data_IF_312966745730
#
_entry.id   IF_312966745730
#
_cell.length_a   1.000
_cell.length_b   1.000
_cell.length_c   1.000
_cell.angle_alpha   90.00
_cell.angle_beta   90.00
_cell.angle_gamma   90.00
#
_symmetry.space_group_name_H-M   'P 1'
#
loop_
_entity.id
_entity.type
_entity.pdbx_description
1 polymer ?
#
# COMPACT_ATOMS: atom_id res chain seq x y z
N UNK A 1 -35.97 -38.18 -47.68
CA UNK A 1 -33.97 -38.67 -46.78
C UNK A 1 -33.40 -37.14 -47.14
N UNK A 2 -33.73 -36.30 -46.18
CA UNK A 2 -32.78 -35.07 -46.44
C UNK A 2 -32.40 -34.96 -44.49
N UNK A 3 -31.43 -35.18 -44.38
CA UNK A 3 -30.69 -34.81 -43.10
C UNK A 3 -30.32 -33.49 -43.07
N UNK A 4 -30.17 -32.20 -42.69
CA UNK A 4 -30.11 -31.02 -41.63
C UNK A 4 -29.59 -30.97 -40.82
N UNK A 5 -28.12 -31.24 -40.52
CA UNK A 5 -27.73 -31.13 -39.12
C UNK A 5 -27.10 -29.83 -39.20
N UNK A 6 -27.73 -28.69 -38.37
CA UNK A 6 -27.60 -27.29 -38.13
C UNK A 6 -26.40 -27.80 -36.99
N UNK A 7 -24.79 -27.72 -37.50
CA UNK A 7 -23.86 -27.20 -36.21
C UNK A 7 -24.65 -25.49 -35.57
N UNK A 8 -24.02 -26.14 -34.25
CA UNK A 8 -24.21 -24.99 -33.41
C UNK A 8 -22.69 -24.52 -33.50
N UNK A 9 -21.96 -22.90 -33.22
CA UNK A 9 -20.87 -22.14 -33.36
C UNK A 9 -20.46 -22.61 -31.64
N UNK A 10 -19.27 -22.83 -31.38
CA UNK A 10 -18.52 -23.00 -30.26
C UNK A 10 -17.98 -21.52 -29.94
N UNK A 11 -19.10 -20.65 -29.08
CA UNK A 11 -18.44 -19.10 -28.86
C UNK A 11 -19.15 -18.69 -27.70
N UNK A 12 -19.27 -19.00 -26.41
CA UNK A 12 -19.58 -18.56 -25.24
C UNK A 12 -18.45 -18.98 -23.98
N UNK A 13 -17.87 -20.25 -24.01
CA UNK A 13 -17.29 -20.04 -22.94
C UNK A 13 -16.26 -19.42 -22.68
N UNK A 14 -15.31 -18.67 -23.80
CA UNK A 14 -13.88 -18.02 -23.36
C UNK A 14 -14.42 -16.87 -22.94
N UNK A 15 -15.19 -16.29 -23.07
CA UNK A 15 -15.41 -14.28 -22.35
C UNK A 15 -15.60 -14.59 -20.85
N UNK A 16 -16.00 -15.50 -20.02
CA UNK A 16 -16.78 -15.45 -18.98
C UNK A 16 -15.33 -15.65 -17.95
N UNK A 17 -14.22 -16.24 -18.20
CA UNK A 17 -13.31 -16.54 -17.84
C UNK A 17 -11.94 -15.61 -17.50
N UNK A 18 -12.13 -14.82 -18.79
CA UNK A 18 -10.97 -13.31 -18.48
C UNK A 18 -11.79 -12.54 -17.79
N UNK A 19 -12.87 -12.24 -17.33
CA UNK A 19 -13.92 -11.17 -16.61
C UNK A 19 -13.40 -11.86 -15.21
N UNK A 20 -13.54 -13.00 -14.73
CA UNK A 20 -13.38 -13.35 -13.00
C UNK A 20 -11.70 -13.38 -12.76
N UNK A 21 -10.66 -13.18 -13.81
CA UNK A 21 -9.41 -13.06 -13.35
C UNK A 21 -9.33 -11.37 -13.49
N UNK A 22 -9.46 -10.41 -14.22
CA UNK A 22 -9.84 -9.68 -14.17
C UNK A 22 -9.92 -8.69 -13.03
N UNK A 23 -10.54 -9.17 -11.43
CA UNK A 23 -10.54 -8.98 -10.47
C UNK A 23 -10.18 -9.55 -9.38
N UNK A 24 -9.51 -10.35 -9.43
CA UNK A 24 -8.45 -11.35 -8.42
C UNK A 24 -7.16 -10.38 -7.94
N UNK A 25 -7.50 -10.78 -6.68
CA UNK A 25 -6.17 -9.96 -6.07
C UNK A 25 -4.88 -10.91 -5.86
N UNK A 26 -4.13 -10.62 -5.83
CA UNK A 26 -3.20 -11.49 -5.09
C UNK A 26 -2.24 -11.00 -4.59
N UNK A 27 -1.63 -11.64 -3.67
CA UNK A 27 -0.93 -11.48 -2.31
C UNK A 27 0.66 -12.32 -2.17
N UNK A 28 1.83 -11.37 -1.59
CA UNK A 28 2.63 -12.41 -1.62
C UNK A 28 3.06 -11.89 0.24
N UNK A 29 3.71 -12.73 1.18
CA UNK A 29 3.93 -12.11 2.69
C UNK A 29 5.40 -12.82 2.67
N UNK A 30 6.36 -12.06 3.23
CA UNK A 30 7.46 -12.44 3.33
C UNK A 30 7.98 -11.61 5.07
N UNK A 31 8.69 -12.57 5.27
CA UNK A 31 9.64 -11.61 6.34
C UNK A 31 10.64 -10.62 6.27
N UNK A 32 10.71 -9.54 6.67
CA UNK A 32 11.43 -8.38 6.78
C UNK A 32 12.32 -8.12 7.38
N UNK A 33 13.50 -7.81 6.90
CA UNK A 33 14.65 -7.11 8.15
C UNK A 33 13.91 -5.91 9.22
N UNK A 34 14.03 -5.95 10.48
CA UNK A 34 13.47 -4.90 11.46
C UNK A 34 12.12 -4.86 11.47
N UNK A 35 11.47 -4.83 10.27
CA UNK A 35 9.76 -4.39 10.21
C UNK A 35 9.02 -5.75 10.17
N UNK A 36 9.41 -7.20 10.79
CA UNK A 36 9.06 -8.18 10.59
C UNK A 36 8.03 -8.91 9.67
N UNK A 37 6.80 -9.01 9.47
CA UNK A 37 6.20 -9.73 8.57
C UNK A 37 5.54 -8.77 7.63
N UNK A 38 5.61 -8.58 6.44
CA UNK A 38 5.35 -7.94 5.49
C UNK A 38 3.93 -8.54 4.09
N UNK A 39 3.07 -8.14 4.30
CA UNK A 39 2.43 -8.74 3.23
C UNK A 39 1.80 -7.86 2.63
N UNK A 40 2.30 -7.77 0.84
CA UNK A 40 1.57 -6.64 0.15
C UNK A 40 0.31 -7.26 -0.69
N UNK A 41 -0.75 -6.49 -1.45
CA UNK A 41 -1.45 -6.77 -1.99
C UNK A 41 -1.51 -6.41 -3.39
N UNK A 42 -2.12 -6.77 -4.29
CA UNK A 42 -2.21 -6.94 -5.63
C UNK A 42 -3.99 -6.75 -6.55
N UNK A 43 -4.21 -5.51 -6.60
CA UNK A 43 -5.13 -5.74 -7.05
C UNK A 43 -5.03 -4.98 -8.65
N UNK A 44 -5.54 -5.67 -9.94
CA UNK A 44 -5.86 -4.75 -10.88
C UNK A 44 -4.65 -4.31 -11.80
N UNK A 45 -2.93 -5.02 -11.30
CA UNK A 45 -1.65 -4.47 -11.62
C UNK A 45 -1.16 -2.68 -10.78
N UNK A 46 -1.72 -2.65 -9.45
CA UNK A 46 -1.55 -1.83 -8.96
C UNK A 46 -1.64 -2.43 -7.50
N UNK A 47 -0.79 -2.01 -6.58
CA UNK A 47 -0.35 -2.08 -5.06
C UNK A 47 -1.78 -1.61 -4.79
N UNK A 48 -2.45 -2.61 -3.85
CA UNK A 48 -3.64 -1.81 -3.04
C UNK A 48 -3.59 -1.59 -1.47
N UNK A 49 -2.91 -2.54 -0.70
CA UNK A 49 -2.18 -2.79 0.65
C UNK A 49 -0.82 -3.13 0.59
N UNK A 50 -0.67 -2.62 1.85
CA UNK A 50 0.89 -2.78 2.26
C UNK A 50 0.74 -3.26 4.31
N UNK A 51 0.43 -4.15 4.65
CA UNK A 51 -0.04 -4.90 6.27
C UNK A 51 1.59 -4.61 6.82
N UNK A 52 1.66 -4.09 7.81
CA UNK A 52 3.36 -4.39 8.50
C UNK A 52 3.02 -4.56 10.27
N UNK A 53 3.61 -5.13 10.85
CA UNK A 53 3.50 -4.86 11.98
C UNK A 53 2.67 -6.12 13.00
N UNK A 54 2.12 -6.99 12.01
CA UNK A 54 1.26 -7.93 12.40
C UNK A 54 1.77 -9.45 12.58
N UNK A 55 1.24 -10.06 13.07
CA UNK A 55 2.04 -11.30 13.46
C UNK A 55 1.33 -12.45 12.39
N UNK A 56 2.48 -12.93 11.45
CA UNK A 56 2.40 -13.83 10.67
C UNK A 56 1.42 -15.28 10.94
N UNK A 57 0.78 -16.02 10.41
CA UNK A 57 0.30 -15.70 9.23
C UNK A 57 -0.74 -14.51 9.30
N UNK A 58 -1.23 -13.88 8.39
CA UNK A 58 -2.26 -12.63 8.29
C UNK A 58 -3.52 -13.49 8.09
N UNK A 59 -4.28 -12.94 8.39
CA UNK A 59 -5.83 -13.75 7.55
C UNK A 59 -6.11 -13.76 6.60
N UNK A 60 -6.77 -14.32 6.00
CA UNK A 60 -6.89 -14.77 4.31
C UNK A 60 -7.89 -13.82 4.11
N UNK A 61 -7.64 -12.99 2.78
CA UNK A 61 -8.47 -12.10 2.18
C UNK A 61 -9.40 -12.99 0.97
N UNK A 62 -10.60 -12.31 1.16
CA UNK A 62 -11.66 -12.82 0.06
C UNK A 62 -11.16 -12.14 -1.54
N UNK A 63 -11.52 -13.24 -2.49
CA UNK A 63 -10.78 -12.98 -3.70
C UNK A 63 -9.34 -12.43 -3.87
N UNK A 64 -8.47 -13.08 -3.00
CA UNK A 64 -6.80 -13.33 -2.99
C UNK A 64 -5.99 -14.43 -2.70
N UNK A 65 -5.85 -14.33 -3.82
CA UNK A 65 -4.80 -15.83 -4.22
C UNK A 65 -2.87 -15.34 -3.35
N UNK A 66 -3.03 -16.22 -2.23
CA UNK A 66 -1.70 -16.18 -1.97
C UNK A 66 -0.10 -16.93 -3.29
N UNK A 67 -0.13 -15.72 -3.99
CA UNK A 67 1.04 -16.17 -4.93
C UNK A 67 2.24 -14.95 -5.45
N UNK A 68 3.11 -15.36 -5.76
CA UNK A 68 4.13 -14.37 -6.59
C UNK A 68 3.42 -13.66 -7.93
N UNK A 69 3.44 -12.43 -7.78
CA UNK A 69 3.07 -11.75 -9.20
C UNK A 69 4.59 -11.17 -9.53
N UNK A 70 5.37 -10.87 -10.86
CA UNK A 70 5.76 -9.56 -11.06
C UNK A 70 6.01 -8.50 -10.37
N UNK A 71 4.72 -7.90 -10.11
CA UNK A 71 4.58 -6.72 -9.32
C UNK A 71 4.76 -6.65 -7.66
N UNK A 72 4.51 -8.41 -7.44
CA UNK A 72 4.76 -8.10 -5.95
C UNK A 72 6.09 -8.48 -5.66
N UNK A 73 6.46 -9.30 -6.83
CA UNK A 73 8.22 -9.43 -6.31
C UNK A 73 8.67 -7.90 -6.28
N UNK A 74 8.59 -7.08 -8.11
CA UNK A 74 9.46 -5.99 -7.85
C UNK A 74 9.26 -4.93 -6.14
N UNK A 75 7.85 -4.86 -5.39
CA UNK A 75 7.54 -4.24 -4.62
C UNK A 75 8.50 -4.81 -3.54
N UNK A 76 8.24 -6.03 -3.36
CA UNK A 76 9.64 -6.55 -2.30
C UNK A 76 11.22 -6.70 -2.65
N UNK A 77 11.37 -6.53 -3.77
CA UNK A 77 12.60 -6.04 -4.03
C UNK A 77 12.82 -4.73 -3.94
N UNK A 78 12.34 -3.26 -4.26
CA UNK A 78 12.25 -2.25 -3.91
C UNK A 78 12.17 -1.72 -2.26
N UNK A 79 11.55 -3.04 -1.63
CA UNK A 79 11.48 -2.43 -0.20
C UNK A 79 12.95 -3.01 0.30
N UNK A 80 12.98 -4.12 0.50
CA UNK A 80 14.21 -5.10 0.63
C UNK A 80 15.47 -3.30 0.31
N UNK A 81 15.82 -2.93 -1.05
CA UNK A 81 16.46 -1.73 -1.30
C UNK A 81 16.47 -0.87 -0.38
N UNK A 82 15.11 -0.04 0.00
CA UNK A 82 14.93 0.56 0.85
C UNK A 82 15.22 0.44 2.55
N UNK A 83 14.96 -0.58 2.90
CA UNK A 83 15.25 -1.07 4.30
C UNK A 83 16.96 -1.00 4.26
N UNK A 84 17.49 -1.41 3.09
CA UNK A 84 19.11 -1.70 3.23
C UNK A 84 20.08 -0.12 3.18
N UNK A 85 18.92 0.88 2.91
CA UNK A 85 19.40 2.25 2.97
C UNK A 85 19.45 3.02 1.40
N UNK A 86 19.61 1.41 0.38
CA UNK A 86 20.14 1.97 -1.07
C UNK A 86 19.00 2.49 -2.15
N UNK A 87 17.83 2.68 -1.40
CA UNK A 87 16.96 3.05 -2.36
C UNK A 87 15.77 4.50 -1.79
N UNK A 88 15.41 5.23 -2.06
CA UNK A 88 14.84 6.70 -1.64
C UNK A 88 13.66 6.73 -2.14
N UNK A 89 13.11 6.79 -3.34
CA UNK A 89 11.79 6.38 -3.94
C UNK A 89 11.58 5.17 -4.63
N UNK A 90 10.14 4.92 -4.40
CA UNK A 90 9.60 3.78 -4.66
C UNK A 90 8.97 4.28 -6.18
N UNK A 91 8.87 3.22 -6.91
CA UNK A 91 8.56 3.00 -8.32
C UNK A 91 7.75 1.80 -8.59
N UNK A 92 6.43 2.33 -8.21
CA UNK A 92 5.31 1.48 -7.87
C UNK A 92 4.04 2.16 -8.37
N UNK A 93 2.88 0.80 -8.67
CA UNK A 93 2.11 1.46 -9.13
C UNK A 93 0.97 1.33 -7.83
N UNK A 94 0.52 2.86 -7.45
CA UNK A 94 -0.42 3.04 -5.79
C UNK A 94 -1.90 3.02 -6.89
N UNK A 95 -2.27 2.18 -6.10
CA UNK A 95 -4.41 2.62 -5.57
C UNK A 95 -4.53 2.35 -4.81
N UNK A 96 -4.52 3.03 -3.71
CA UNK A 96 -4.93 3.32 -2.27
C UNK A 96 -6.67 3.81 -1.86
N UNK A 97 -7.29 2.49 -1.54
CA UNK A 97 -8.69 2.63 -1.56
C UNK A 97 -9.25 3.42 -0.33
N UNK A 98 -9.81 4.53 -0.75
CA UNK A 98 -10.15 5.39 0.31
C UNK A 98 -11.01 6.64 0.23
N UNK A 99 -11.64 7.57 1.33
CA UNK A 99 -12.15 8.37 0.63
C UNK A 99 -11.55 9.17 0.00
N UNK A 100 -12.55 10.63 -0.29
CA UNK A 100 -11.68 11.61 -1.45
C UNK A 100 -10.46 12.30 -0.53
N UNK A 101 -11.18 12.56 0.32
CA UNK A 101 -10.33 13.55 1.64
C UNK A 101 -9.41 12.56 2.17
N UNK A 102 -8.97 11.22 2.41
CA UNK A 102 -8.12 10.23 2.47
C UNK A 102 -7.24 10.45 1.59
N UNK A 103 -7.70 9.66 0.36
CA UNK A 103 -6.46 10.00 -0.72
C UNK A 103 -6.12 11.42 -1.35
N UNK A 104 -6.64 12.27 -0.85
CA UNK A 104 -5.96 13.55 -0.51
C UNK A 104 -4.40 14.20 0.29
N UNK A 105 -5.04 13.41 1.42
CA UNK A 105 -3.98 13.31 2.43
C UNK A 105 -2.44 12.77 1.96
N UNK A 106 -3.41 11.19 1.81
CA UNK A 106 -2.07 10.47 1.19
C UNK A 106 -1.12 10.96 -0.36
N UNK A 107 -1.98 11.91 -1.32
CA UNK A 107 -1.02 12.13 -2.11
C UNK A 107 -0.11 13.15 -1.18
N UNK A 108 -0.38 13.99 -0.11
CA UNK A 108 0.22 14.98 0.03
C UNK A 108 1.49 14.38 0.90
N UNK A 109 1.01 13.25 1.52
CA UNK A 109 2.33 12.57 2.21
C UNK A 109 3.43 11.75 0.82
N UNK A 110 2.94 11.59 -0.01
CA UNK A 110 3.44 10.88 -1.09
C UNK A 110 4.44 12.21 -1.86
N UNK A 111 4.32 13.45 -1.56
CA UNK A 111 5.38 15.01 -1.53
C UNK A 111 6.23 15.34 -0.42
N UNK A 112 6.45 14.29 0.59
CA UNK A 112 7.59 14.58 1.88
C UNK A 112 8.66 13.88 1.33
N UNK A 113 9.87 14.16 0.66
CA UNK A 113 10.43 13.80 0.46
C UNK A 113 11.52 12.71 1.70
N UNK A 114 12.10 11.66 0.81
CA UNK A 114 12.62 11.04 1.83
C UNK A 114 14.13 11.99 2.79
N UNK A 115 13.80 11.41 4.25
CA UNK A 115 14.89 12.22 5.18
C UNK A 115 13.88 13.68 6.08
N UNK A 116 12.74 14.08 5.44
CA UNK A 116 12.30 14.95 6.04
C UNK A 116 11.36 14.68 6.29
N UNK A 117 10.99 14.99 7.30
CA UNK A 117 9.38 15.14 8.47
C UNK A 117 8.16 16.64 7.87
N UNK A 118 6.93 15.89 8.18
CA UNK A 118 6.11 17.21 8.44
C UNK A 118 5.56 16.76 9.44
N UNK A 119 5.05 17.89 10.04
CA UNK A 119 4.05 17.95 11.56
C UNK A 119 2.41 17.96 10.66
N UNK A 120 1.66 17.00 11.31
CA UNK A 120 -0.19 16.78 10.82
C UNK A 120 -0.54 18.19 10.45
N UNK A 121 -0.46 19.40 10.96
CA UNK A 121 -0.65 20.84 11.01
C UNK A 121 -0.04 21.03 9.63
N UNK A 122 1.28 20.92 8.99
CA UNK A 122 1.76 21.30 7.71
C UNK A 122 0.98 20.21 6.88
N UNK A 123 0.51 19.07 7.44
CA UNK A 123 -0.27 18.30 6.39
C UNK A 123 -1.38 18.67 5.95
N UNK A 124 -2.23 19.27 7.26
CA UNK A 124 -3.62 20.01 7.15
C UNK A 124 -3.58 21.41 5.68
N UNK A 125 -2.64 21.85 6.02
CA UNK A 125 -2.41 23.24 5.27
C UNK A 125 -2.42 22.99 4.08
N UNK A 126 -1.70 21.71 3.57
CA UNK A 126 -1.41 21.24 2.20
C UNK A 126 -2.14 20.62 1.60
N UNK A 127 -3.40 20.02 2.37
CA UNK A 127 -4.68 20.03 1.83
C UNK A 127 -5.73 20.85 1.98
N UNK A 128 -5.74 22.23 2.24
CA UNK A 128 -6.39 22.86 2.23
C UNK A 128 -7.22 22.81 3.87
N UNK A 129 -7.03 22.27 4.36
CA UNK A 129 -7.94 22.21 5.51
C UNK A 129 -7.14 22.48 7.15
N UNK A 130 -6.84 23.70 6.75
CA UNK A 130 -5.57 23.88 8.71
C UNK A 130 -6.23 23.79 9.29
N UNK A 131 -7.45 23.46 9.86
CA UNK A 131 -7.89 22.67 11.20
C UNK A 131 -8.27 21.45 11.42
N UNK A 132 -8.31 20.91 10.50
CA UNK A 132 -8.72 19.47 10.28
C UNK A 132 -7.19 18.57 10.18
N UNK A 133 -6.56 18.92 11.29
CA UNK A 133 -5.26 18.29 11.82
C UNK A 133 -5.49 17.03 12.38
N UNK A 134 -6.63 16.74 13.36
CA UNK A 134 -7.33 15.08 13.82
C UNK A 134 -7.51 14.59 12.86
N UNK A 135 -8.23 15.27 11.69
CA UNK A 135 -8.88 14.09 10.60
C UNK A 135 -7.62 13.49 9.47
N UNK A 136 -6.76 14.78 9.56
CA UNK A 136 -5.28 14.15 9.06
C UNK A 136 -4.90 12.76 9.85
N UNK A 137 -4.92 13.16 11.12
CA UNK A 137 -4.06 12.04 12.05
C UNK A 137 -4.61 10.97 11.64
N UNK A 138 -6.07 10.91 11.81
CA UNK A 138 -7.09 9.52 11.52
C UNK A 138 -6.88 9.20 9.90
N UNK A 139 -6.63 10.17 9.16
CA UNK A 139 -6.50 9.65 7.52
C UNK A 139 -5.07 9.07 7.41
N UNK A 140 -3.78 9.58 8.05
CA UNK A 140 -2.82 9.30 7.76
C UNK A 140 -2.34 7.57 8.89
N UNK A 141 -3.06 7.26 9.71
CA UNK A 141 -3.26 6.04 10.38
C UNK A 141 -4.15 4.90 9.86
N UNK A 142 -5.01 5.89 8.44
CA UNK A 142 -5.82 4.48 7.72
C UNK A 142 -4.90 4.19 6.66
N UNK A 143 -3.71 4.86 6.59
CA UNK A 143 -3.22 4.22 5.43
C UNK A 143 -2.69 3.15 4.89
N UNK A 144 -3.17 2.61 3.94
CA UNK A 144 -3.38 1.24 3.43
C UNK A 144 -2.32 0.88 2.73
N UNK A 145 -1.50 1.67 2.42
CA UNK A 145 -0.10 1.25 1.85
C UNK A 145 1.26 1.78 2.39
N UNK A 146 1.48 1.08 4.07
CA UNK A 146 2.59 1.83 4.54
C UNK A 146 3.95 1.93 4.13
N UNK A 147 4.88 2.23 4.39
CA UNK A 147 6.12 2.94 3.83
C UNK A 147 5.98 3.27 2.61
N UNK A 148 5.54 2.70 1.40
CA UNK A 148 4.84 2.65 0.12
C UNK A 148 4.65 4.71 0.17
N UNK A 149 3.40 4.74 0.38
CA UNK A 149 2.93 5.89 1.02
C UNK A 149 3.30 6.43 2.52
N UNK A 150 4.14 7.23 2.68
CA UNK A 150 5.21 7.35 3.92
C UNK A 150 4.78 8.06 5.41
N UNK A 151 3.59 7.61 5.28
CA UNK A 151 3.03 7.91 6.55
C UNK A 151 3.80 8.18 8.02
N UNK A 152 4.64 7.10 8.30
CA UNK A 152 5.91 7.56 8.88
C UNK A 152 6.71 8.60 9.37
N UNK A 153 6.60 9.67 8.02
CA UNK A 153 7.03 10.88 8.05
C UNK A 153 6.49 12.01 8.81
N UNK A 154 5.54 11.37 9.27
CA UNK A 154 4.56 12.44 9.83
C UNK A 154 4.61 12.43 11.13
N UNK A 155 4.83 13.55 11.55
CA UNK A 155 5.06 13.21 13.48
C UNK A 155 4.54 14.82 13.99
N UNK A 156 4.02 14.86 15.26
CA UNK A 156 4.13 16.03 16.25
C UNK A 156 4.54 17.28 15.67
N UNK A 157 3.81 18.56 16.14
CA UNK A 157 4.69 19.79 15.83
C UNK A 157 5.61 20.19 16.63
N UNK A 158 5.76 19.01 17.86
CA UNK A 158 6.40 19.29 18.93
C UNK A 158 7.57 18.37 18.95
N UNK A 159 7.52 17.32 17.61
CA UNK A 159 8.64 16.11 17.17
C UNK A 159 8.64 15.26 17.76
N UNK A 160 7.00 15.09 18.57
CA UNK A 160 6.28 13.66 18.99
C UNK A 160 6.16 12.63 18.27
N UNK A 161 6.44 11.11 18.31
CA UNK A 161 5.74 10.17 17.73
C UNK A 161 4.40 10.28 18.48
N UNK A 162 3.33 10.31 17.14
CA UNK A 162 2.14 9.88 17.55
C UNK A 162 1.60 8.72 16.78
N UNK A 163 0.90 7.65 16.74
CA UNK A 163 -0.04 6.90 16.68
C UNK A 163 0.67 6.71 14.84
N UNK A 164 1.11 5.15 14.68
CA UNK A 164 1.39 4.75 13.39
C UNK A 164 0.77 3.13 13.65
N UNK A 165 0.39 2.76 12.58
CA UNK A 165 -0.30 1.39 11.94
C UNK A 165 0.60 0.08 12.43
N UNK A 166 1.83 0.49 12.33
CA UNK A 166 3.07 -0.45 12.34
C UNK A 166 3.24 -0.83 13.59
N UNK A 167 3.07 -0.12 14.56
CA UNK A 167 3.85 0.62 16.13
C UNK A 167 4.64 1.36 15.74
N UNK A 168 5.26 2.06 16.99
CA UNK A 168 5.59 2.91 16.84
C UNK A 168 7.34 2.79 17.06
N UNK A 169 7.67 0.83 17.35
CA UNK A 169 8.94 0.86 16.82
C UNK A 169 9.56 1.13 15.45
N UNK A 170 8.82 0.88 14.62
CA UNK A 170 8.56 0.51 13.22
C UNK A 170 8.78 1.62 13.14
N UNK A 171 7.92 2.80 13.09
CA UNK A 171 7.87 4.38 12.80
C UNK A 171 9.44 4.96 13.06
N UNK A 172 9.94 4.75 14.37
CA UNK A 172 11.50 5.20 14.54
C UNK A 172 12.33 4.23 13.77
N UNK A 173 12.30 3.25 13.79
CA UNK A 173 13.49 2.59 12.98
C UNK A 173 13.38 3.02 11.45
N UNK A 174 12.13 3.34 10.91
CA UNK A 174 12.30 4.04 9.47
C UNK A 174 12.74 5.27 9.21
N UNK A 175 12.07 6.02 10.45
CA UNK A 175 12.62 7.55 10.70
C UNK A 175 14.25 7.60 10.59
N UNK A 176 14.99 6.42 11.79
CA UNK A 176 16.35 6.33 11.46
C UNK A 176 17.11 6.10 10.52
N UNK A 177 16.45 4.92 9.76
CA UNK A 177 16.86 4.66 8.79
C UNK A 177 17.22 6.07 7.45
N UNK A 178 16.19 6.80 7.52
CA UNK A 178 15.81 7.89 6.26
C UNK A 178 16.51 9.30 7.18
N UNK A 179 17.24 9.39 8.88
CA UNK A 179 18.14 10.07 9.34
C UNK A 179 17.22 11.24 9.20
N UNK A 180 16.12 11.42 9.93
CA UNK A 180 15.21 11.94 10.90
C UNK A 180 15.27 12.57 12.06
N UNK A 181 16.20 11.01 12.46
CA UNK A 181 16.26 10.78 14.03
C UNK A 181 17.62 10.44 14.28
#
# INVERSE_FOLDING_TARGET
MNNNQKAEPPHVAHMAHTAHEALAGFALTRQMPHIGAVRIVERGQHVVQLDLGGKAPYEPLADVAEQPTPLLLRAFAQLEEYLAGVRKKFDLPLAPAGTPFQRKVWDALLQIPYGQTRSYRQIAEAVNSPKGFRAVGMANNRNPIAVFIPCHRVIGADGSMVGYGGGLDIKEHLLRLEGCL
#
